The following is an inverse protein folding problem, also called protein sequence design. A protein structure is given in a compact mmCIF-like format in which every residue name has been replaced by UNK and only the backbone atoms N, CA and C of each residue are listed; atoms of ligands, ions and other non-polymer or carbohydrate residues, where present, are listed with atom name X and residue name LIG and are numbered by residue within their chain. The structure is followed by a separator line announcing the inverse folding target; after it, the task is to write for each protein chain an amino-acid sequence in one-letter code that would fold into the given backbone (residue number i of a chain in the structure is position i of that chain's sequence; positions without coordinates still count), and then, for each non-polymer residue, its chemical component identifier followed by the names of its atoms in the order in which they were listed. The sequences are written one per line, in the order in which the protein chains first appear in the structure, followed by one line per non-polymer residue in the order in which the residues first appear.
data_IF_418176903904
#
_entry.id   IF_418176903904
#
_cell.length_a   1.000
_cell.length_b   1.000
_cell.length_c   1.000
_cell.angle_alpha   90.00
_cell.angle_beta   90.00
_cell.angle_gamma   90.00
#
_symmetry.space_group_name_H-M   'P 1'
#
loop_
_entity.id
_entity.type
_entity.pdbx_description
1 polymer ?
#
# COMPACT_ATOMS: atom_id res chain seq x y z
N UNK A 1 8.35 9.97 -4.86
CA UNK A 1 8.03 9.08 -5.54
C UNK A 1 6.48 8.89 -5.48
N UNK A 2 6.52 8.39 -4.16
CA UNK A 2 5.32 7.36 -3.73
C UNK A 2 3.88 8.05 -4.34
N UNK A 3 3.44 9.37 -3.89
CA UNK A 3 2.13 10.13 -4.56
C UNK A 3 2.00 9.78 -6.08
N UNK A 4 2.99 9.50 -6.56
CA UNK A 4 2.37 9.84 -8.15
C UNK A 4 2.56 8.14 -8.68
N UNK A 5 3.31 7.26 -7.45
CA UNK A 5 2.60 5.94 -8.32
C UNK A 5 1.35 5.60 -7.30
N UNK A 6 0.87 5.86 -6.72
CA UNK A 6 -0.51 5.67 -6.05
C UNK A 6 -1.47 6.07 -6.66
N UNK A 7 -1.25 7.08 -6.82
CA UNK A 7 -2.35 8.10 -7.80
C UNK A 7 -2.67 7.56 -9.18
N UNK A 8 -1.54 7.13 -9.82
CA UNK A 8 -1.19 5.62 -11.60
C UNK A 8 -2.11 4.56 -10.73
N UNK A 9 -1.59 3.95 -10.05
CA UNK A 9 -2.53 2.99 -9.52
C UNK A 9 -4.03 2.79 -9.47
N UNK A 10 -4.37 4.42 -8.85
CA UNK A 10 -6.29 4.51 -8.49
C UNK A 10 -6.61 4.77 -9.93
N UNK A 11 -5.89 5.72 -11.12
CA UNK A 11 -6.11 6.21 -12.54
C UNK A 11 -6.46 4.29 -13.45
N UNK A 12 -5.73 3.17 -12.86
CA UNK A 12 -6.16 2.31 -13.51
C UNK A 12 -7.40 1.18 -12.95
N UNK A 13 -7.28 1.54 -11.39
CA UNK A 13 -8.47 0.77 -10.92
C UNK A 13 -9.57 1.41 -11.69
N UNK A 14 -10.05 2.85 -11.47
CA UNK A 14 -10.83 3.81 -12.37
C UNK A 14 -10.88 3.06 -14.16
N UNK A 15 -10.07 2.92 -14.10
CA UNK A 15 -9.90 2.24 -16.01
C UNK A 15 -10.06 0.56 -15.85
N UNK A 16 -10.21 0.00 -15.24
CA UNK A 16 -10.87 -1.35 -14.93
C UNK A 16 -9.26 -2.44 -15.42
N UNK A 17 -8.79 -1.57 -15.25
CA UNK A 17 -7.10 -2.43 -15.30
C UNK A 17 -6.48 -2.83 -13.70
N UNK A 18 -7.13 -3.40 -12.69
CA UNK A 18 -6.68 -4.11 -11.24
C UNK A 18 -5.47 -4.63 -11.74
N UNK A 19 -4.81 -5.21 -12.45
CA UNK A 19 -3.37 -6.27 -12.57
C UNK A 19 -2.34 -5.37 -12.71
N UNK A 20 -2.78 -4.45 -13.76
CA UNK A 20 -1.45 -3.23 -13.60
C UNK A 20 -1.72 -2.38 -12.89
N UNK A 21 -2.67 -1.77 -11.86
CA UNK A 21 -2.61 -1.06 -10.33
C UNK A 21 -2.40 -2.17 -9.39
N UNK A 22 -2.08 -3.48 -9.60
CA UNK A 22 -1.23 -4.33 -8.25
C UNK A 22 0.09 -4.13 -8.55
N UNK A 23 0.39 -4.36 -10.38
CA UNK A 23 1.97 -4.08 -10.65
C UNK A 23 2.38 -3.22 -9.82
N UNK A 24 1.76 -1.56 -10.07
CA UNK A 24 2.46 -0.26 -9.85
C UNK A 24 2.33 -0.09 -8.03
N UNK A 25 1.41 -0.89 -7.61
CA UNK A 25 1.39 -1.02 -6.22
C UNK A 25 2.51 -1.90 -5.23
N UNK A 26 2.68 -2.75 -6.08
CA UNK A 26 3.75 -3.73 -5.88
C UNK A 26 4.95 -3.15 -5.82
N UNK A 27 5.38 -1.99 -7.26
CA UNK A 27 6.53 -1.49 -7.15
C UNK A 27 6.58 -0.52 -6.55
N UNK A 28 5.75 0.06 -6.26
CA UNK A 28 5.38 1.11 -4.82
C UNK A 28 5.82 0.61 -3.45
N UNK A 29 5.52 -0.63 -3.45
CA UNK A 29 6.06 -1.29 -2.04
C UNK A 29 7.50 -1.52 -2.09
N UNK A 30 7.88 -1.90 -2.86
CA UNK A 30 9.41 -2.29 -3.27
C UNK A 30 10.15 -0.94 -3.13
N UNK A 31 10.07 -0.04 -3.26
CA UNK A 31 10.47 1.40 -3.23
C UNK A 31 10.38 1.87 -1.98
N UNK A 32 9.14 1.41 -1.53
CA UNK A 32 8.64 2.00 0.07
C UNK A 32 9.94 1.06 1.19
N UNK A 33 10.43 0.42 0.36
CA UNK A 33 11.44 -0.11 1.51
C UNK A 33 12.35 0.65 1.64
N UNK A 34 12.71 1.36 0.68
CA UNK A 34 13.84 2.61 0.95
C UNK A 34 13.33 3.62 1.97
N UNK A 35 11.96 3.63 1.62
CA UNK A 35 11.05 4.81 2.69
C UNK A 35 11.21 4.53 3.84
N UNK A 36 11.15 3.24 4.51
CA UNK A 36 11.78 3.16 5.92
C UNK A 36 12.92 4.09 6.48
N UNK A 37 13.97 3.95 5.56
CA UNK A 37 14.87 5.36 5.94
C UNK A 37 14.86 6.52 5.85
N UNK A 38 13.49 7.27 5.44
CA UNK A 38 13.74 8.20 5.08
C UNK A 38 12.22 8.69 5.99
N UNK A 39 11.32 7.36 6.20
CA UNK A 39 10.12 8.32 7.63
C UNK A 39 10.80 8.15 9.07
N UNK A 40 11.56 7.80 9.13
CA UNK A 40 12.39 7.50 10.56
C UNK A 40 13.02 9.22 11.34
N UNK A 41 13.51 9.40 9.77
CA UNK A 41 14.02 10.91 10.05
C UNK A 41 13.58 12.09 9.08
N UNK A 42 12.09 12.01 9.17
CA UNK A 42 11.00 13.43 8.24
C UNK A 42 10.53 14.24 9.78
N UNK A 43 10.42 15.40 9.21
CA UNK A 43 9.93 15.98 10.63
C UNK A 43 8.71 16.50 10.09
N UNK A 44 8.01 15.68 9.20
CA UNK A 44 6.68 15.82 8.51
C UNK A 44 5.57 14.22 8.80
N UNK A 45 5.66 14.20 10.02
CA UNK A 45 4.27 13.39 10.79
C UNK A 45 3.43 13.26 9.79
N UNK A 46 2.48 14.19 9.84
CA UNK A 46 1.86 14.14 8.92
C UNK A 46 1.44 13.69 7.49
N UNK A 47 2.22 14.30 7.44
CA UNK A 47 2.94 13.50 5.68
C UNK A 47 3.01 12.23 5.36
N UNK A 48 3.76 11.47 6.66
CA UNK A 48 3.64 9.99 6.68
C UNK A 48 2.37 9.64 6.47
N UNK A 49 1.49 9.98 7.62
CA UNK A 49 0.39 9.43 7.75
C UNK A 49 -0.72 9.41 6.59
N UNK A 50 -0.66 10.13 5.97
CA UNK A 50 -1.18 10.69 4.50
C UNK A 50 -1.03 9.41 3.47
N UNK A 51 0.68 9.71 3.27
CA UNK A 51 0.87 8.48 2.28
C UNK A 51 0.59 7.23 2.34
N UNK A 52 0.64 6.71 3.73
CA UNK A 52 0.07 5.60 4.26
C UNK A 52 -0.78 5.21 3.86
N UNK A 53 -1.84 5.95 4.85
CA UNK A 53 -3.62 5.86 4.45
C UNK A 53 -3.69 5.46 3.17
N UNK A 54 -3.29 6.81 2.08
CA UNK A 54 -3.78 6.89 0.98
C UNK A 54 -3.40 4.69 0.21
N UNK A 55 -1.99 5.04 0.68
CA UNK A 55 -0.92 3.07 0.32
C UNK A 55 -1.78 2.32 0.54
N UNK A 56 -2.20 1.88 1.58
CA UNK A 56 -3.48 1.23 2.18
C UNK A 56 -4.84 0.86 1.79
N UNK A 57 -5.27 2.12 1.53
CA UNK A 57 -6.62 2.27 0.60
C UNK A 57 -6.31 1.66 -0.56
N UNK A 58 -5.62 2.38 -1.00
CA UNK A 58 -5.44 1.45 -2.41
C UNK A 58 -5.16 -0.39 -2.33
N UNK A 59 -4.56 -0.67 -1.48
CA UNK A 59 -4.56 -2.20 -1.50
C UNK A 59 -5.73 -2.95 -1.21
N UNK A 60 -6.37 -2.20 -0.68
CA UNK A 60 -7.88 -2.73 -0.13
C UNK A 60 -8.75 -2.64 -1.57
N UNK A 61 -8.62 -1.34 -2.35
CA UNK A 61 -9.40 -1.02 -3.44
C UNK A 61 -8.61 -2.23 -4.47
N UNK A 62 -7.91 -3.03 -4.64
CA UNK A 62 -6.82 -3.58 -5.29
C UNK A 62 -7.83 -5.05 -5.29
N UNK A 63 -7.45 -5.28 -3.74
CA UNK A 63 -8.00 -6.85 -3.06
C UNK A 63 -9.83 -7.36 -3.17
N UNK A 64 -10.21 -6.05 -3.99
CA UNK A 64 -11.85 -6.51 -4.09
C UNK A 64 -12.08 -6.87 -5.55
N UNK A 65 -10.38 -7.18 -6.21
CA UNK A 65 -10.61 -7.91 -7.52
C UNK A 65 -10.41 -9.57 -6.85
N UNK A 66 -10.43 -10.47 -7.87
CA UNK A 66 -10.16 -11.98 -6.91
C UNK A 66 -9.04 -12.15 -7.85
N UNK A 67 -8.07 -13.18 -7.41
CA UNK A 67 -6.42 -13.47 -7.51
C UNK A 67 -6.62 -14.25 -8.85
N UNK A 68 -7.32 -14.29 -9.46
CA UNK A 68 -7.12 -15.08 -11.06
C UNK A 68 -6.94 -13.71 -11.55
N UNK A 69 -7.80 -12.20 -11.58
CA UNK A 69 -7.99 -11.22 -12.05
C UNK A 69 -6.46 -10.24 -12.13
N UNK A 70 -5.81 -10.74 -10.55
CA UNK A 70 -4.77 -10.18 -10.11
C UNK A 70 -3.46 -10.99 -10.48
N UNK A 71 -3.64 -11.88 -10.98
CA UNK A 71 -2.73 -12.72 -11.50
C UNK A 71 -1.51 -12.99 -9.90
N UNK A 72 -2.54 -13.33 -8.80
CA UNK A 72 -1.72 -13.62 -7.64
C UNK A 72 -2.03 -15.00 -6.86
N UNK A 73 -0.72 -15.44 -6.44
CA UNK A 73 -0.94 -16.50 -5.48
C UNK A 73 -0.43 -15.91 -4.18
N UNK A 74 -1.07 -16.89 -3.14
CA UNK A 74 -0.68 -16.66 -2.14
C UNK A 74 -1.33 -15.22 -1.40
N UNK A 75 -2.27 -14.64 -1.91
CA UNK A 75 -2.88 -13.00 -1.04
C UNK A 75 -2.67 -13.14 0.51
N UNK A 76 -3.20 -14.18 1.17
CA UNK A 76 -2.86 -14.47 2.70
C UNK A 76 -1.36 -13.65 3.25
N UNK A 77 -0.36 -14.61 2.52
CA UNK A 77 0.95 -14.28 2.67
C UNK A 77 1.54 -12.69 2.30
N UNK A 78 0.61 -12.31 0.93
CA UNK A 78 0.93 -10.54 0.90
C UNK A 78 0.56 -9.47 1.72
N UNK A 79 -1.11 -10.14 2.20
CA UNK A 79 -1.93 -9.28 2.76
C UNK A 79 -0.78 -9.05 4.55
N UNK A 80 -0.66 -10.08 4.92
CA UNK A 80 0.22 -10.51 6.05
C UNK A 80 2.00 -9.60 6.01
N UNK A 81 2.73 -9.61 4.72
CA UNK A 81 3.55 -9.15 4.92
C UNK A 81 3.40 -7.23 4.88
N UNK A 82 2.17 -7.16 3.99
CA UNK A 82 1.56 -5.70 4.09
C UNK A 82 0.86 -4.58 5.25
N UNK A 83 0.31 -5.61 6.12
CA UNK A 83 0.14 -5.84 7.62
C UNK A 83 1.50 -5.66 8.55
N UNK A 84 2.23 -6.29 8.41
CA UNK A 84 3.41 -5.86 9.22
C UNK A 84 4.14 -4.62 9.00
N UNK A 85 4.95 -4.30 7.49
CA UNK A 85 5.34 -2.81 7.26
C UNK A 85 4.38 -1.96 7.50
N UNK A 86 2.46 -2.33 7.94
CA UNK A 86 2.07 -1.29 8.19
C UNK A 86 2.14 -0.77 10.11
N UNK A 87 2.24 -2.11 10.94
CA UNK A 87 2.67 -2.08 12.37
C UNK A 87 3.41 -1.13 12.44
N UNK A 88 4.85 -1.73 11.77
CA UNK A 88 5.89 -1.05 11.88
C UNK A 88 5.77 0.52 12.25
N UNK A 89 5.19 1.29 10.71
CA UNK A 89 5.27 2.20 10.60
C UNK A 89 3.95 2.92 12.03
N UNK A 90 3.44 2.53 12.75
CA UNK A 90 2.73 2.18 13.89
C UNK A 90 3.23 2.10 15.13
N UNK A 91 4.20 1.51 15.05
CA UNK A 91 4.83 1.43 16.48
C UNK A 91 6.04 2.45 16.53
N UNK A 92 6.75 2.91 15.46
CA UNK A 92 7.56 4.41 15.64
C UNK A 92 6.85 5.67 15.72
N UNK A 93 5.44 5.64 15.13
CA UNK A 93 4.61 6.89 14.93
C UNK A 93 3.50 7.03 15.60
N UNK A 94 3.38 6.00 15.91
CA UNK A 94 1.09 5.76 16.72
C UNK A 94 0.36 5.30 15.90
N UNK A 95 0.42 6.04 14.82
CA UNK A 95 -0.75 5.79 13.23
C UNK A 95 -1.05 4.63 13.90
N UNK A 96 -2.62 4.93 13.52
CA UNK A 96 -3.77 3.62 13.77
C UNK A 96 -4.14 3.84 12.49
N UNK A 97 -3.94 2.90 11.33
CA UNK A 97 -3.82 2.58 9.90
C UNK A 97 -5.36 1.43 10.87
N UNK A 98 -6.75 1.48 10.05
CA UNK A 98 -7.29 0.15 10.30
C UNK A 98 -7.43 -0.42 9.40
N UNK A 99 -6.10 -1.48 8.98
CA UNK A 99 -6.10 -2.42 8.06
C UNK A 99 -6.60 -3.43 7.53
N UNK A 100 -6.60 -4.15 6.34
CA UNK A 100 -7.44 -4.80 5.53
C UNK A 100 -8.57 -5.49 6.16
N UNK A 101 -9.47 -4.65 5.82
CA UNK A 101 -10.97 -4.80 5.93
C UNK A 101 -11.05 -6.34 6.01
N UNK A 102 -11.62 -7.15 6.78
CA UNK A 102 -11.58 -8.66 6.88
C UNK A 102 -12.14 -8.99 5.57
N UNK A 103 -11.80 -9.88 4.70
CA UNK A 103 -12.40 -9.86 3.46
C UNK A 103 -14.15 -11.10 4.28
#
# INVERSE_FOLDING_TARGET
VYKKEIAASRKLLTAKKPQDAFCIAMAAYLSMQDYEVWYHDTEDPRGVELVFTAYYKLWNDIFKSDDATLGLKGRDVLINVLSKFGNDVKDDHEYNFPWFAKA
#
